data_IF_005886048746
#
_entry.id   IF_005886048746
#
_cell.length_a   1.000
_cell.length_b   1.000
_cell.length_c   1.000
_cell.angle_alpha   90.00
_cell.angle_beta   90.00
_cell.angle_gamma   90.00
#
_symmetry.space_group_name_H-M   'P 1'
#
loop_
_entity.id
_entity.type
_entity.pdbx_description
1 polymer ?
#
# COMPACT_ATOMS: atom_id res chain seq x y z
N UNK A 1 -6.45 13.80 4.25
CA UNK A 1 -6.99 12.81 3.49
C UNK A 1 -6.22 11.60 3.55
N UNK A 2 -7.02 10.48 3.40
CA UNK A 2 -6.20 9.51 3.58
C UNK A 2 -5.68 8.84 2.21
N UNK A 3 -4.56 8.74 2.67
CA UNK A 3 -2.99 8.74 1.37
C UNK A 3 -2.77 6.77 1.46
N UNK A 4 -3.20 6.65 0.48
CA UNK A 4 -2.62 4.88 -0.30
C UNK A 4 -1.09 4.71 -0.67
N UNK A 5 -0.18 3.91 -0.49
CA UNK A 5 0.64 3.38 -1.18
C UNK A 5 0.59 2.39 -1.16
N UNK A 6 1.58 1.56 -2.32
CA UNK A 6 2.00 0.14 -2.76
C UNK A 6 3.62 0.22 -2.92
N UNK A 7 3.85 -0.77 -1.63
CA UNK A 7 5.49 -1.38 -1.37
C UNK A 7 5.59 -2.45 -2.51
N UNK A 8 6.60 -2.47 -2.88
CA UNK A 8 7.43 -3.97 -3.48
C UNK A 8 8.64 -3.39 -3.38
N UNK A 9 9.26 -4.58 -2.56
CA UNK A 9 10.88 -5.07 -2.53
C UNK A 9 11.30 -6.07 -3.74
N UNK A 10 12.53 -6.25 -3.94
CA UNK A 10 12.92 -7.58 -4.86
C UNK A 10 12.87 -8.56 -3.79
N UNK A 11 12.82 -9.60 -4.77
CA UNK A 11 12.57 -11.23 -4.30
C UNK A 11 13.71 -11.47 -3.31
N UNK A 12 14.83 -10.82 -3.39
CA UNK A 12 15.98 -11.33 -3.01
C UNK A 12 15.82 -10.89 -1.07
N UNK A 13 14.80 -10.45 -0.67
CA UNK A 13 14.62 -9.57 0.78
C UNK A 13 14.71 -11.19 1.31
N UNK A 14 15.09 -11.46 2.57
CA UNK A 14 14.80 -12.50 2.88
C UNK A 14 13.78 -12.59 4.38
N UNK A 15 13.30 -13.54 4.64
CA UNK A 15 12.15 -13.54 5.96
C UNK A 15 12.43 -12.07 7.15
N UNK A 16 13.36 -11.97 7.72
CA UNK A 16 13.98 -11.05 9.06
C UNK A 16 13.74 -9.85 7.93
N UNK A 17 14.15 -9.53 6.68
CA UNK A 17 14.28 -7.95 6.25
C UNK A 17 12.40 -7.84 6.12
N UNK A 18 11.63 -9.03 5.67
CA UNK A 18 10.54 -8.35 5.20
C UNK A 18 9.46 -8.11 6.90
N UNK A 19 10.13 -9.05 7.91
CA UNK A 19 9.60 -8.89 8.78
C UNK A 19 9.54 -7.61 9.28
N UNK A 20 10.94 -7.01 9.69
CA UNK A 20 11.54 -5.56 9.98
C UNK A 20 10.42 -4.98 8.77
N UNK A 21 10.13 -4.52 7.96
CA UNK A 21 9.48 -3.98 6.93
C UNK A 21 8.30 -4.01 7.77
N UNK A 22 7.70 -5.14 7.91
CA UNK A 22 6.18 -5.21 8.49
C UNK A 22 6.21 -4.62 9.80
N UNK A 23 6.77 -4.96 10.69
CA UNK A 23 6.79 -4.49 12.11
C UNK A 23 7.06 -2.99 11.91
N UNK A 24 7.98 -2.47 11.51
CA UNK A 24 7.83 -0.74 10.93
C UNK A 24 6.56 -0.39 10.69
N UNK A 25 6.05 -0.90 9.49
CA UNK A 25 4.53 -0.76 9.25
C UNK A 25 3.41 -0.67 10.32
N UNK A 26 3.31 -1.72 11.06
CA UNK A 26 2.55 -2.01 11.96
C UNK A 26 2.26 -0.77 13.20
N UNK A 27 3.57 -0.23 13.38
CA UNK A 27 3.75 0.89 14.45
C UNK A 27 3.13 2.21 13.89
N UNK A 28 2.99 2.07 12.49
CA UNK A 28 2.39 3.71 11.90
C UNK A 28 1.76 3.62 10.66
N UNK A 29 1.09 2.46 10.15
CA UNK A 29 0.21 1.94 9.00
C UNK A 29 -0.87 1.24 9.62
N UNK A 30 -2.14 1.95 8.83
CA UNK A 30 -3.22 0.27 8.63
C UNK A 30 -2.18 -0.27 7.20
N UNK A 31 -1.66 -1.52 7.36
CA UNK A 31 -1.40 -2.32 6.22
C UNK A 31 -2.19 -3.65 5.69
N UNK A 32 -1.71 -4.20 4.71
CA UNK A 32 -2.08 -5.54 4.00
C UNK A 32 -1.05 -6.25 3.62
N UNK A 33 -0.54 -7.35 4.21
CA UNK A 33 0.55 -7.80 3.38
C UNK A 33 0.44 -9.77 3.18
N UNK A 34 -0.28 -9.39 1.96
CA UNK A 34 -0.55 -11.22 1.68
C UNK A 34 -0.02 -11.48 0.73
N UNK A 35 0.57 -10.91 0.39
CA UNK A 35 1.47 -11.20 -1.09
C UNK A 35 2.71 -10.84 -0.82
N UNK A 36 3.62 -12.41 -1.01
CA UNK A 36 5.50 -12.27 -0.44
C UNK A 36 5.68 -11.07 -0.61
N UNK A 37 6.25 -10.21 -1.68
CA UNK A 37 6.91 -9.02 -1.45
C UNK A 37 6.12 -7.41 -1.35
N UNK A 38 5.11 -7.46 -1.48
CA UNK A 38 4.11 -6.37 -1.60
C UNK A 38 3.01 -5.88 -0.20
N UNK A 39 3.49 -4.75 -0.12
CA UNK A 39 2.60 -4.02 1.30
C UNK A 39 1.62 -2.68 0.72
N UNK A 40 0.45 -2.71 0.72
CA UNK A 40 -0.37 -2.17 0.97
C UNK A 40 -0.78 -1.31 2.00
N UNK A 41 -0.45 0.03 2.14
CA UNK A 41 -0.38 0.89 3.50
C UNK A 41 -1.16 1.78 2.96
N UNK A 42 -1.87 2.17 4.69
CA UNK A 42 -2.75 3.60 4.18
C UNK A 42 -2.50 4.28 5.62
N UNK A 43 -2.40 5.88 4.96
CA UNK A 43 -1.66 6.81 6.24
C UNK A 43 -3.07 8.08 5.95
N UNK A 44 -3.18 8.63 7.42
CA UNK A 44 -3.84 10.14 7.66
C UNK A 44 -2.60 11.16 7.61
N UNK A 45 -1.39 10.84 7.82
CA UNK A 45 -0.48 11.71 7.95
C UNK A 45 0.38 12.10 6.76
N UNK A 46 0.06 13.35 6.53
CA UNK A 46 0.33 14.38 5.30
C UNK A 46 1.89 14.53 5.06
N UNK A 47 2.80 14.24 6.32
CA UNK A 47 4.28 14.37 5.95
C UNK A 47 4.20 12.61 4.97
N UNK A 48 4.02 11.87 5.00
CA UNK A 48 3.94 10.74 4.51
C UNK A 48 3.88 10.53 3.25
N UNK A 49 5.06 10.63 1.81
CA UNK A 49 5.07 10.53 0.99
C UNK A 49 5.66 9.23 0.34
N UNK A 50 5.55 8.90 -1.29
CA UNK A 50 6.74 8.13 -1.53
C UNK A 50 7.90 8.03 -1.52
N UNK A 51 8.49 9.46 -1.00
CA UNK A 51 10.31 9.96 -1.02
C UNK A 51 10.59 9.57 0.41
N UNK A 52 9.63 9.88 1.17
CA UNK A 52 10.03 9.75 2.75
C UNK A 52 9.89 8.06 3.28
N UNK A 53 8.55 7.40 2.74
CA UNK A 53 8.68 6.10 2.86
C UNK A 53 9.91 5.45 2.06
N UNK A 54 10.27 5.29 1.10
CA UNK A 54 11.42 4.28 0.28
C UNK A 54 12.55 5.28 1.26
N UNK A 55 12.59 6.38 1.71
CA UNK A 55 13.99 6.67 2.60
C UNK A 55 14.21 6.00 3.91
N UNK A 56 13.32 5.86 4.46
CA UNK A 56 12.92 5.12 5.27
C UNK A 56 12.69 3.55 5.29
N UNK A 57 12.35 3.15 4.40
CA UNK A 57 13.06 1.86 4.08
C UNK A 57 14.30 1.26 3.83
N UNK A 58 14.72 2.12 2.76
CA UNK A 58 16.38 1.85 2.48
C UNK A 58 17.10 2.06 4.19
N UNK A 59 16.95 2.61 4.71
CA UNK A 59 17.86 2.75 6.05
C UNK A 59 17.84 1.92 6.44
N UNK A 60 16.31 0.95 6.45
CA UNK A 60 15.73 0.03 7.41
C UNK A 60 16.66 -1.53 6.91
N UNK A 61 16.68 -1.47 5.69
CA UNK A 61 17.46 -2.85 4.85
C UNK A 61 18.30 -2.83 4.41
N UNK A 62 18.88 -1.38 3.76
CA UNK A 62 19.59 -1.09 3.01
C UNK A 62 20.43 -1.74 1.49
N UNK A 63 19.71 -2.54 1.24
CA UNK A 63 19.73 -3.12 -0.36
C UNK A 63 18.76 -3.26 -1.17
N UNK A 64 18.70 -4.04 -2.07
CA UNK A 64 17.94 -4.18 -3.18
C UNK A 64 17.28 -3.01 -3.72
N UNK A 65 15.57 -3.44 -4.61
CA UNK A 65 15.03 -2.46 -5.23
C UNK A 65 14.11 -2.09 -4.25
N UNK A 66 13.49 -0.86 -4.40
CA UNK A 66 12.55 -0.83 -3.46
C UNK A 66 11.68 0.13 -4.04
N UNK A 67 10.39 0.14 -4.26
CA UNK A 67 9.47 0.40 -5.73
C UNK A 67 8.20 0.83 -4.51
N UNK A 68 8.17 2.02 -4.67
CA UNK A 68 7.04 2.62 -3.69
C UNK A 68 6.06 3.87 -4.57
N UNK A 69 4.43 3.53 -5.22
CA UNK A 69 3.92 3.77 -5.88
C UNK A 69 2.24 4.49 -5.08
N UNK A 70 2.35 5.87 -5.06
CA UNK A 70 0.81 6.70 -4.51
C UNK A 70 -0.31 5.83 -5.57
N UNK A 71 -1.39 5.59 -4.59
CA UNK A 71 -2.27 5.04 -5.09
C UNK A 71 -3.23 5.70 -4.80
N UNK A 72 -3.06 6.94 -4.13
CA UNK A 72 -4.30 7.92 -3.31
C UNK A 72 -5.22 8.34 -4.43
N UNK A 73 -4.74 8.42 -5.74
CA UNK A 73 -5.92 8.65 -6.66
C UNK A 73 -6.44 7.63 -7.39
N UNK A 74 -5.87 6.53 -7.07
CA UNK A 74 -6.79 4.98 -8.03
C UNK A 74 -8.12 5.51 -8.10
N UNK A 75 -8.33 4.73 -8.73
CA UNK A 75 -9.84 4.31 -9.59
C UNK A 75 -10.64 2.91 -9.12
N UNK A 76 -9.81 2.41 -8.60
CA UNK A 76 -10.23 0.36 -8.10
C UNK A 76 -9.18 -0.25 -8.18
N UNK A 77 -9.46 -1.71 -8.00
CA UNK A 77 -8.48 -2.38 -7.81
C UNK A 77 -9.33 -3.79 -8.05
N UNK A 78 -8.76 -4.81 -8.68
CA UNK A 78 -9.45 -6.17 -8.78
C UNK A 78 -8.41 -7.21 -8.04
N UNK A 79 -8.95 -8.47 -7.52
CA UNK A 79 -8.36 -9.51 -7.60
C UNK A 79 -8.69 -10.86 -7.54
N UNK A 80 -8.04 -11.77 -7.30
CA UNK A 80 -8.53 -13.36 -7.23
C UNK A 80 -8.12 -14.00 -6.03
N UNK A 81 -8.67 -15.13 -5.45
CA UNK A 81 -8.11 -15.81 -4.51
C UNK A 81 -9.05 -15.83 -3.44
N UNK A 82 -8.74 -16.33 -2.22
CA UNK A 82 -9.43 -16.31 -1.06
C UNK A 82 -10.04 -15.41 -0.41
N UNK A 83 -11.50 -15.28 -0.28
CA UNK A 83 -12.42 -13.77 0.27
C UNK A 83 -11.82 -13.12 1.54
N UNK A 84 -10.83 -13.85 2.53
CA UNK A 84 -10.57 -13.47 3.62
C UNK A 84 -9.47 -12.54 3.53
N UNK A 85 -8.51 -13.13 2.33
CA UNK A 85 -7.28 -12.41 2.51
C UNK A 85 -7.46 -10.86 1.58
N UNK A 86 -8.45 -10.69 1.33
CA UNK A 86 -9.07 -9.24 0.34
C UNK A 86 -10.04 -8.66 1.56
N UNK A 87 -10.20 -8.78 2.31
CA UNK A 87 -11.36 -8.14 3.75
C UNK A 87 -11.07 -6.88 3.65
N UNK A 88 -9.89 -7.09 4.39
CA UNK A 88 -8.82 -5.39 4.27
C UNK A 88 -9.12 -4.34 3.42
N UNK A 89 -8.94 -5.16 1.90
CA UNK A 89 -8.95 -4.42 0.45
C UNK A 89 -10.07 -3.70 1.01
N UNK A 90 -11.21 -4.42 0.93
CA UNK A 90 -12.62 -3.61 0.87
C UNK A 90 -13.13 -2.82 2.34
N UNK A 91 -12.64 -3.26 3.22
CA UNK A 91 -12.52 -2.52 4.65
C UNK A 91 -12.10 -1.14 4.54
N UNK A 92 -10.63 -0.80 4.34
CA UNK A 92 -9.77 0.01 4.20
C UNK A 92 -9.28 0.73 2.79
N UNK A 93 -9.16 -0.07 1.91
CA UNK A 93 -8.54 0.36 0.24
C UNK A 93 -9.49 1.01 -0.30
N UNK A 94 -10.70 0.22 -0.25
CA UNK A 94 -11.91 0.76 -0.93
C UNK A 94 -13.08 2.07 -0.85
N UNK A 95 -12.57 2.69 0.25
CA UNK A 95 -13.07 3.69 1.25
C UNK A 95 -12.90 5.07 -0.20
N UNK A 96 -14.04 5.31 -0.80
CA UNK A 96 -13.64 6.67 -1.67
C UNK A 96 -14.91 7.20 -2.22
N UNK A 97 -15.06 8.59 -1.90
CA UNK A 97 -16.08 9.05 -1.40
C UNK A 97 -17.40 8.65 -1.69
N UNK A 98 -18.29 8.95 -1.12
CA UNK A 98 -20.15 8.97 -1.08
C UNK A 98 -20.99 9.12 -2.82
N UNK A 99 -20.18 9.58 -3.80
CA UNK A 99 -20.58 9.62 -4.73
C UNK A 99 -19.48 9.58 -6.13
N UNK A 100 -20.40 9.43 -6.73
CA UNK A 100 -19.38 9.19 -8.58
C UNK A 100 -20.10 10.63 -9.30
N UNK A 101 -18.36 11.33 -10.03
CA UNK A 101 -19.65 12.03 -10.89
C UNK A 101 -20.19 11.38 -12.01
N UNK A 102 -21.38 11.26 -12.38
CA UNK A 102 -22.18 10.93 -13.39
C UNK A 102 -21.69 10.93 -14.66
N UNK A 103 -21.04 9.88 -15.31
CA UNK A 103 -20.92 9.93 -16.63
C UNK A 103 -21.97 10.52 -17.57
N UNK A 104 -21.78 11.59 -18.08
CA UNK A 104 -22.12 12.26 -19.12
C UNK A 104 -21.02 12.12 -19.80
N UNK A 105 -21.52 11.23 -20.79
CA UNK A 105 -21.14 11.25 -22.25
C UNK A 105 -22.09 10.12 -22.87
N UNK A 106 -23.22 11.15 -23.60
CA UNK A 106 -23.77 11.50 -25.36
C UNK A 106 -22.57 11.71 -25.77
N UNK A 107 -22.32 10.78 -27.20
CA UNK A 107 -22.08 11.09 -28.36
C UNK A 107 -21.93 9.88 -29.39
#
# INVERSE_FOLDING_TARGET
MVKKFIILVDEDFNKEQRNAITNFFKGKYAYWHWIGNVWLITTKNETDTVNTIRDELIKLTNRGAILVINASESSGWAAFGQKKKFTWMHNSWSKKPESFPESEDKF
#
